data_IF_766537925254
#
_entry.id   IF_766537925254
#
_cell.length_a   1.000
_cell.length_b   1.000
_cell.length_c   1.000
_cell.angle_alpha   90.00
_cell.angle_beta   90.00
_cell.angle_gamma   90.00
#
_symmetry.space_group_name_H-M   'P 1'
#
loop_
_entity.id
_entity.type
_entity.pdbx_description
1 polymer ?
#
# COMPACT_ATOMS: atom_id res chain seq x y z
N UNK A 1 -63.93 36.20 13.99
CA UNK A 1 -62.57 36.57 14.73
C UNK A 1 -62.23 35.04 15.18
N UNK A 2 -60.55 34.67 14.37
CA UNK A 2 -60.41 33.45 14.51
C UNK A 2 -60.11 32.69 12.65
N UNK A 3 -59.22 33.14 12.31
CA UNK A 3 -58.36 32.50 11.57
C UNK A 3 -57.42 31.25 11.70
N UNK A 4 -57.39 30.40 11.17
CA UNK A 4 -57.07 29.20 11.95
C UNK A 4 -56.02 28.58 10.18
N UNK A 5 -54.63 29.37 10.32
CA UNK A 5 -53.64 29.10 9.41
C UNK A 5 -53.35 27.64 9.77
N UNK A 6 -53.70 26.67 8.61
CA UNK A 6 -52.94 25.03 9.08
C UNK A 6 -51.58 25.28 8.41
N UNK A 7 -50.49 25.10 9.33
CA UNK A 7 -48.89 25.01 8.65
C UNK A 7 -49.23 23.54 8.23
N UNK A 8 -48.59 23.93 7.32
CA UNK A 8 -47.71 22.69 6.45
C UNK A 8 -46.23 22.42 6.77
N UNK A 9 -46.48 21.31 7.69
CA UNK A 9 -44.74 21.31 7.98
C UNK A 9 -44.22 20.11 7.10
N UNK A 10 -43.47 20.55 6.01
CA UNK A 10 -42.61 19.89 5.38
C UNK A 10 -41.48 19.51 5.77
N UNK A 11 -41.98 18.03 6.42
CA UNK A 11 -40.43 17.31 6.73
C UNK A 11 -39.41 17.15 5.44
N UNK A 12 -38.83 17.87 5.55
CA UNK A 12 -37.16 17.58 5.14
C UNK A 12 -36.90 16.34 5.33
N UNK A 13 -37.11 15.26 4.60
CA UNK A 13 -35.98 14.10 4.66
C UNK A 13 -34.83 14.57 4.04
N UNK A 14 -33.85 14.85 5.20
CA UNK A 14 -32.44 15.10 5.05
C UNK A 14 -32.11 13.66 4.61
N UNK A 15 -32.25 12.72 3.51
CA UNK A 15 -31.16 11.58 2.92
C UNK A 15 -29.90 12.04 3.23
N UNK A 16 -29.35 11.50 4.36
CA UNK A 16 -28.27 11.36 4.80
C UNK A 16 -27.77 10.10 4.14
N UNK A 17 -27.32 10.30 2.51
CA UNK A 17 -26.40 9.50 1.91
C UNK A 17 -25.07 9.37 2.86
N UNK A 18 -25.06 8.14 3.92
CA UNK A 18 -24.00 7.94 4.13
C UNK A 18 -23.14 6.68 3.00
N UNK A 19 -22.80 7.47 1.82
CA UNK A 19 -22.24 6.93 1.19
C UNK A 19 -20.62 6.47 0.92
N UNK A 20 -20.94 5.50 1.29
CA UNK A 20 -19.47 4.64 1.07
C UNK A 20 -18.63 5.26 -0.22
N UNK A 21 -17.08 5.70 -0.04
CA UNK A 21 -15.82 6.04 -1.23
C UNK A 21 -16.29 5.07 -1.83
N UNK A 22 -16.33 5.11 -3.25
CA UNK A 22 -16.42 4.46 -4.23
C UNK A 22 -15.00 3.47 -4.79
N UNK A 23 -14.44 2.18 -5.11
CA UNK A 23 -13.59 2.12 -5.14
C UNK A 23 -13.13 2.08 -6.77
N UNK A 24 -12.07 2.98 -7.54
CA UNK A 24 -11.78 2.68 -9.05
C UNK A 24 -10.32 1.63 -9.25
N UNK A 25 -10.58 1.06 -10.31
CA UNK A 25 -9.63 -0.01 -10.56
C UNK A 25 -8.61 0.81 -11.33
N UNK A 26 -7.69 1.40 -10.96
CA UNK A 26 -7.28 1.99 -12.00
C UNK A 26 -6.42 1.15 -13.48
N UNK A 27 -6.45 0.19 -13.02
CA UNK A 27 -5.41 -0.77 -14.33
C UNK A 27 -6.58 -1.31 -15.21
N UNK A 28 -7.88 -0.83 -15.05
CA UNK A 28 -9.02 -1.96 -15.40
C UNK A 28 -9.16 -1.11 -16.65
N UNK A 29 -9.48 -1.63 -17.75
CA UNK A 29 -9.48 -1.35 -18.99
C UNK A 29 -8.03 0.07 -19.68
N UNK A 30 -7.72 0.11 -18.97
CA UNK A 30 -6.43 1.26 -19.11
C UNK A 30 -5.14 0.47 -20.30
N UNK A 31 -4.97 -0.93 -19.94
CA UNK A 31 -4.09 -1.65 -20.88
C UNK A 31 -2.76 -1.47 -19.73
N UNK A 32 -2.60 -1.04 -18.68
CA UNK A 32 -1.37 -0.98 -18.30
C UNK A 32 -1.36 -1.83 -16.47
N UNK A 33 -0.80 -2.60 -16.61
CA UNK A 33 -0.45 -3.48 -14.97
C UNK A 33 0.45 -2.65 -13.70
N UNK A 34 0.03 -1.54 -13.28
CA UNK A 34 0.26 -0.48 -12.26
C UNK A 34 0.62 -0.89 -11.30
N UNK A 35 1.53 -1.41 -10.24
CA UNK A 35 1.44 -1.36 -8.59
C UNK A 35 1.72 -0.36 -8.02
N UNK A 36 0.87 0.15 -7.57
CA UNK A 36 1.11 1.21 -6.24
C UNK A 36 1.84 0.87 -4.86
N UNK A 37 2.61 1.26 -4.74
CA UNK A 37 3.28 1.32 -3.48
C UNK A 37 3.38 2.53 -2.28
N UNK A 38 3.76 2.84 -1.20
CA UNK A 38 4.05 3.51 -0.25
C UNK A 38 4.99 3.76 0.39
N UNK A 39 5.81 3.88 0.57
CA UNK A 39 7.28 3.80 1.34
C UNK A 39 6.89 4.63 3.14
N UNK A 40 7.34 3.65 4.03
CA UNK A 40 7.17 4.34 5.52
C UNK A 40 8.73 4.28 5.57
N UNK A 41 9.71 5.51 6.10
CA UNK A 41 10.64 6.05 6.34
C UNK A 41 11.16 6.00 7.57
N UNK A 42 11.44 4.48 8.04
CA UNK A 42 11.97 4.33 9.86
C UNK A 42 13.62 4.97 9.99
N UNK A 43 13.70 5.93 10.67
CA UNK A 43 15.01 6.00 11.10
C UNK A 43 15.80 7.22 10.05
N UNK A 44 14.53 8.22 9.20
CA UNK A 44 15.22 8.66 7.96
C UNK A 44 14.27 10.12 8.89
N UNK A 45 14.45 11.07 8.21
CA UNK A 45 14.44 12.64 8.23
C UNK A 45 12.99 13.12 6.88
N UNK A 46 12.55 13.87 7.03
CA UNK A 46 11.48 14.54 6.01
C UNK A 46 12.63 14.99 5.13
N UNK A 47 13.38 15.28 4.82
CA UNK A 47 14.15 15.52 3.58
C UNK A 47 14.48 14.45 2.63
N UNK A 48 14.66 13.16 3.26
CA UNK A 48 14.88 11.87 3.08
C UNK A 48 13.60 11.50 2.16
N UNK A 49 12.31 12.06 2.15
CA UNK A 49 11.34 11.62 1.82
C UNK A 49 10.86 12.09 0.66
N UNK A 50 11.51 13.15 0.27
CA UNK A 50 11.23 13.79 -1.30
C UNK A 50 11.79 12.94 -2.18
N UNK A 51 10.97 13.07 -3.76
CA UNK A 51 11.17 12.12 -4.51
C UNK A 51 13.00 12.44 -5.30
N UNK A 52 13.07 13.82 -4.93
CA UNK A 52 14.44 14.39 -5.33
C UNK A 52 15.49 14.55 -4.58
N UNK A 53 15.25 13.94 -3.18
CA UNK A 53 16.48 13.44 -2.16
C UNK A 53 17.27 12.32 -2.82
N UNK A 54 18.37 11.56 -2.35
CA UNK A 54 19.24 10.75 -2.53
C UNK A 54 18.16 9.44 -2.19
N UNK A 55 17.60 9.34 -1.27
CA UNK A 55 16.45 8.23 -0.83
C UNK A 55 15.46 8.31 -2.04
N UNK A 56 14.94 9.40 -2.12
CA UNK A 56 13.95 9.27 -3.55
C UNK A 56 14.53 8.60 -4.99
N UNK A 57 15.84 9.14 -5.51
CA UNK A 57 16.39 8.16 -6.11
C UNK A 57 17.03 7.19 -6.45
N UNK A 58 16.88 7.08 -5.42
CA UNK A 58 17.36 5.41 -4.77
C UNK A 58 16.21 4.28 -5.37
N UNK A 59 15.10 5.27 -4.59
CA UNK A 59 13.67 4.62 -4.51
C UNK A 59 13.80 4.00 -5.66
N UNK A 60 13.37 4.95 -6.54
CA UNK A 60 13.43 5.11 -8.02
C UNK A 60 14.13 3.89 -8.69
N UNK A 61 15.43 4.08 -8.78
CA UNK A 61 16.47 3.25 -9.24
C UNK A 61 16.15 2.09 -8.73
N UNK A 62 16.04 1.31 -7.68
CA UNK A 62 15.01 -0.24 -7.40
C UNK A 62 14.20 -0.41 -8.06
N UNK A 63 13.08 0.58 -7.84
CA UNK A 63 11.87 0.45 -8.79
C UNK A 63 12.17 -0.19 -10.78
N UNK A 64 12.78 0.44 -11.03
CA UNK A 64 13.46 0.49 -12.39
C UNK A 64 13.99 -0.67 -12.65
N UNK A 65 15.00 -1.06 -11.88
CA UNK A 65 15.74 -2.36 -11.64
C UNK A 65 14.50 -3.34 -11.40
N UNK A 66 13.68 -3.24 -10.01
CA UNK A 66 12.85 -4.12 -10.17
C UNK A 66 11.75 -4.69 -10.91
N UNK A 67 11.30 -3.81 -11.88
CA UNK A 67 10.52 -3.58 -13.20
C UNK A 67 11.13 -4.80 -14.27
N UNK A 68 12.45 -4.19 -14.53
CA UNK A 68 13.04 -4.90 -15.73
C UNK A 68 13.18 -6.42 -14.76
N UNK A 69 13.03 -6.90 -13.71
CA UNK A 69 13.21 -8.59 -13.50
C UNK A 69 11.78 -8.54 -13.46
N UNK A 70 10.42 -8.17 -12.98
CA UNK A 70 9.17 -8.07 -12.92
C UNK A 70 8.90 -8.66 -14.53
N UNK A 71 9.30 -8.40 -15.34
CA UNK A 71 9.29 -8.25 -16.60
C UNK A 71 9.60 -9.91 -17.03
N UNK A 72 10.49 -10.24 -16.62
CA UNK A 72 10.84 -11.93 -17.15
C UNK A 72 10.20 -12.87 -15.95
N UNK A 73 10.19 -12.53 -15.00
CA UNK A 73 9.96 -13.41 -13.58
C UNK A 73 8.08 -13.68 -13.91
N UNK A 74 7.08 -12.41 -14.06
CA UNK A 74 5.46 -12.09 -14.55
C UNK A 74 5.33 -12.27 -15.67
N UNK A 75 6.47 -11.82 -16.93
CA UNK A 75 5.74 -12.66 -18.23
C UNK A 75 4.98 -11.31 -19.01
N UNK A 76 4.82 -10.33 -17.99
CA UNK A 76 3.66 -9.34 -18.20
C UNK A 76 4.41 -7.99 -18.41
N UNK A 77 4.46 -6.81 -18.38
CA UNK A 77 4.76 -5.71 -18.47
C UNK A 77 4.48 -5.07 -17.18
N UNK A 78 4.76 -4.63 -15.83
CA UNK A 78 4.45 -4.03 -15.25
C UNK A 78 4.93 -2.95 -14.89
N UNK A 79 4.55 -1.72 -13.68
CA UNK A 79 5.15 -0.42 -13.54
C UNK A 79 4.97 -0.28 -11.72
N UNK A 80 6.07 0.45 -11.18
CA UNK A 80 5.48 1.00 -9.98
C UNK A 80 4.97 2.54 -10.37
N UNK A 81 4.40 3.11 -9.26
CA UNK A 81 3.97 4.15 -8.93
C UNK A 81 3.96 4.40 -7.40
N UNK A 82 4.75 5.51 -7.03
CA UNK A 82 5.07 5.76 -5.42
C UNK A 82 3.65 6.44 -5.50
N UNK A 83 3.03 6.24 -4.67
CA UNK A 83 1.82 6.74 -3.94
C UNK A 83 2.08 7.62 -2.97
N UNK A 84 2.85 7.72 -1.88
CA UNK A 84 3.32 8.59 -0.85
C UNK A 84 4.80 7.47 -0.20
N UNK A 85 5.53 8.92 0.03
CA UNK A 85 6.63 8.59 0.66
C UNK A 85 7.12 9.61 1.59
N UNK A 86 6.90 9.07 3.34
CA UNK A 86 7.12 9.71 4.48
C UNK A 86 7.48 8.99 5.66
N UNK A 87 7.93 10.17 6.66
CA UNK A 87 8.61 9.50 8.20
C UNK A 87 7.91 8.76 8.64
N UNK A 88 8.14 7.28 9.28
CA UNK A 88 7.33 6.26 9.87
C UNK A 88 6.98 7.28 10.66
N UNK A 89 5.54 7.13 11.31
CA UNK A 89 5.17 7.73 12.25
C UNK A 89 5.99 7.31 13.76
N UNK A 90 5.43 7.57 14.67
CA UNK A 90 5.79 7.21 16.42
C UNK A 90 5.47 5.84 16.74
N UNK A 91 3.87 5.30 15.93
CA UNK A 91 3.61 4.01 16.34
C UNK A 91 4.75 2.77 16.19
N UNK A 92 4.47 3.38 14.23
CA UNK A 92 5.16 2.31 13.46
C UNK A 92 6.87 2.01 14.19
N UNK A 93 7.29 3.45 13.93
CA UNK A 93 8.93 3.52 14.66
C UNK A 93 8.97 2.62 15.89
N UNK A 94 8.02 2.93 16.96
CA UNK A 94 7.97 2.37 18.24
C UNK A 94 7.79 0.81 17.96
N UNK A 95 7.14 0.17 17.01
CA UNK A 95 6.74 -1.03 16.94
C UNK A 95 8.10 -1.85 16.12
N UNK A 96 8.68 -1.35 15.26
CA UNK A 96 10.23 -1.16 14.75
C UNK A 96 11.15 -1.54 16.04
N UNK A 97 11.16 -0.72 17.18
CA UNK A 97 12.29 -0.90 17.99
C UNK A 97 12.23 -1.82 18.99
N UNK A 98 10.44 -2.34 19.51
CA UNK A 98 9.87 -3.61 20.17
C UNK A 98 10.47 -4.51 19.48
N UNK A 99 10.18 -5.24 18.31
CA UNK A 99 10.67 -6.12 17.81
C UNK A 99 11.69 -6.15 17.09
N UNK A 100 12.57 -5.31 17.75
CA UNK A 100 14.53 -5.15 17.32
C UNK A 100 15.25 -5.90 18.44
N UNK A 101 16.26 -7.10 18.44
CA UNK A 101 16.83 -7.49 18.88
C UNK A 101 18.11 -7.66 17.97
N UNK A 102 18.95 -6.64 19.59
CA UNK A 102 20.12 -6.55 18.34
C UNK A 102 20.14 -5.16 17.48
N UNK A 103 20.61 -5.92 16.28
CA UNK A 103 20.88 -4.82 14.79
C UNK A 103 19.64 -5.36 13.79
N UNK A 104 18.79 -6.16 14.58
CA UNK A 104 17.77 -6.66 13.68
C UNK A 104 16.68 -6.75 13.95
N UNK A 105 15.31 -6.67 13.15
CA UNK A 105 13.83 -6.60 13.41
C UNK A 105 13.51 -7.85 13.44
N UNK A 106 12.50 -8.28 13.96
CA UNK A 106 12.12 -9.35 13.90
C UNK A 106 10.40 -9.36 12.79
N UNK A 107 10.43 -10.02 11.52
CA UNK A 107 9.94 -9.41 10.51
C UNK A 107 8.70 -9.96 10.49
N UNK A 108 8.17 -11.47 10.82
CA UNK A 108 6.33 -11.86 11.19
C UNK A 108 5.83 -11.24 12.00
N UNK A 109 6.59 -10.83 13.02
CA UNK A 109 5.60 -9.56 13.90
C UNK A 109 5.16 -8.38 13.99
N UNK A 110 5.97 -7.91 13.14
CA UNK A 110 5.74 -6.93 12.43
C UNK A 110 4.89 -6.52 11.80
N UNK A 111 5.75 -7.65 10.49
CA UNK A 111 4.64 -7.18 8.88
C UNK A 111 3.03 -7.70 9.28
N UNK A 112 3.08 -8.74 10.73
CA UNK A 112 1.71 -9.05 10.82
C UNK A 112 0.42 -7.55 11.77
N UNK A 113 1.71 -7.26 12.32
CA UNK A 113 1.11 -5.71 12.73
C UNK A 113 0.83 -4.99 12.20
N UNK A 114 1.66 -4.70 10.82
CA UNK A 114 1.68 -3.78 9.98
C UNK A 114 -0.03 -3.86 8.70
N UNK A 115 0.30 -5.14 8.64
CA UNK A 115 -1.10 -5.49 7.84
C UNK A 115 -2.23 -5.10 8.74
N UNK A 116 -2.26 -5.76 9.81
CA UNK A 116 -3.65 -5.02 10.68
C UNK A 116 -4.00 -3.52 10.91
N UNK A 117 -3.08 -3.07 11.10
CA UNK A 117 -2.77 -1.55 11.36
C UNK A 117 -3.28 -0.88 9.70
N UNK A 118 -2.66 -1.87 8.57
CA UNK A 118 -2.95 -0.81 7.07
C UNK A 118 -4.54 -1.59 6.69
N UNK A 119 -4.99 -2.29 7.26
CA UNK A 119 -6.61 -2.72 7.45
C UNK A 119 -7.48 -1.37 7.90
N UNK A 120 -7.07 -0.60 8.78
CA UNK A 120 -7.94 0.61 9.00
C UNK A 120 -7.84 1.51 8.08
N UNK A 121 -7.05 1.97 7.07
CA UNK A 121 -6.60 2.70 5.84
C UNK A 121 -7.24 2.26 4.46
N UNK A 122 -7.65 3.43 3.76
CA UNK A 122 -7.41 3.07 2.13
C UNK A 122 -5.30 3.07 2.05
N UNK A 123 -5.36 1.80 1.19
CA UNK A 123 -3.85 1.24 1.15
C UNK A 123 -3.27 1.52 -0.73
N UNK A 124 -1.97 1.79 -0.66
CA UNK A 124 -1.54 1.08 -2.27
C UNK A 124 -1.71 -0.43 -1.82
N UNK A 125 -0.81 -1.10 -3.15
CA UNK A 125 -1.33 -2.45 -3.30
C UNK A 125 0.05 -3.19 -2.19
N UNK A 126 0.93 -2.13 -1.94
CA UNK A 126 2.16 -2.65 -0.91
C UNK A 126 2.62 -1.63 -0.49
N UNK A 127 2.57 -1.52 0.69
CA UNK A 127 3.23 -0.86 1.70
C UNK A 127 4.49 -0.98 2.63
N UNK A 128 5.62 -0.19 2.60
CA UNK A 128 6.99 -0.76 2.47
C UNK A 128 7.86 -0.11 3.73
N UNK A 129 8.43 -0.53 4.60
CA UNK A 129 8.52 -0.01 5.58
C UNK A 129 10.06 -0.31 5.11
N UNK A 130 10.96 1.10 4.97
CA UNK A 130 12.41 1.22 4.98
C UNK A 130 13.11 1.66 6.06
N UNK A 131 13.78 0.74 6.48
CA UNK A 131 15.21 0.31 7.85
C UNK A 131 16.45 1.16 7.19
N UNK A 132 16.58 2.06 8.22
CA UNK A 132 18.00 2.55 7.91
C UNK A 132 18.80 1.47 8.81
N UNK A 133 19.85 1.10 8.30
CA UNK A 133 21.16 0.61 9.30
C UNK A 133 20.61 -0.68 9.59
N UNK A 134 19.13 -1.75 9.99
CA UNK A 134 19.11 -2.61 10.51
C UNK A 134 19.02 -3.87 9.81
N UNK A 135 19.07 -4.99 9.86
CA UNK A 135 18.77 -6.08 8.69
C UNK A 135 17.15 -6.36 9.49
N UNK A 136 16.91 -7.83 8.75
CA UNK A 136 15.79 -8.34 9.02
C UNK A 136 16.00 -10.50 9.55
N UNK A 137 15.28 -10.28 10.53
CA UNK A 137 15.29 -12.00 10.75
C UNK A 137 14.01 -12.32 10.98
N UNK A 138 13.68 -13.69 11.26
CA UNK A 138 12.54 -14.30 11.72
C UNK A 138 12.93 -16.01 12.21
N UNK A 139 12.27 -16.49 11.75
CA UNK A 139 11.79 -17.56 12.74
C UNK A 139 13.20 -18.77 12.08
N UNK A 140 13.34 -18.49 11.07
CA UNK A 140 14.12 -19.49 10.36
C UNK A 140 15.27 -18.93 9.24
N UNK A 141 15.44 -17.78 9.58
CA UNK A 141 16.22 -16.94 8.51
C UNK A 141 16.95 -15.87 10.00
N UNK A 142 18.48 -15.08 9.03
CA UNK A 142 18.39 -14.16 9.67
C UNK A 142 19.51 -13.39 8.64
N UNK A 143 19.60 -12.06 8.75
CA UNK A 143 20.42 -11.16 8.23
C UNK A 143 20.05 -10.23 6.58
N UNK A 144 18.75 -10.95 6.61
CA UNK A 144 18.08 -10.33 5.36
C UNK A 144 17.77 -9.01 5.46
N UNK A 145 17.76 -8.63 3.88
CA UNK A 145 18.04 -6.96 3.55
C UNK A 145 16.34 -6.57 2.63
N UNK A 146 15.25 -7.85 3.06
CA UNK A 146 14.40 -7.34 2.79
C UNK A 146 13.13 -8.44 3.11
N UNK A 147 11.82 -8.54 3.30
CA UNK A 147 11.08 -9.92 3.86
C UNK A 147 9.65 -8.95 3.39
N UNK A 148 8.68 -10.12 2.70
CA UNK A 148 7.26 -10.34 2.95
C UNK A 148 6.90 -11.10 2.90
N UNK A 149 5.58 -11.73 3.92
CA UNK A 149 5.25 -13.28 3.64
C UNK A 149 3.76 -13.35 3.31
N UNK A 150 3.49 -12.28 3.03
CA UNK A 150 1.73 -11.87 2.78
C UNK A 150 1.87 -11.92 0.71
N UNK A 151 1.05 -12.91 0.39
CA UNK A 151 0.42 -13.58 -1.21
C UNK A 151 -0.83 -12.46 -1.76
N UNK A 152 -1.13 -11.69 -1.33
CA UNK A 152 -2.41 -11.02 -1.21
C UNK A 152 -2.40 -9.67 -2.53
N UNK A 153 -0.95 -9.85 -3.35
CA UNK A 153 -0.97 -8.31 -4.15
C UNK A 153 -2.32 -8.57 -5.21
N UNK A 154 -2.59 -7.16 -5.33
CA UNK A 154 -3.91 -6.90 -6.20
C UNK A 154 -5.47 -7.50 -5.49
N UNK A 155 -5.06 -7.79 -4.44
CA UNK A 155 -6.58 -8.70 -3.62
C UNK A 155 -6.59 -7.53 -2.38
N UNK A 156 -5.25 -7.27 -1.75
CA UNK A 156 -5.32 -6.60 -0.18
C UNK A 156 -3.47 -6.16 -0.61
N UNK A 157 -3.41 -5.19 0.53
CA UNK A 157 -2.24 -4.89 0.94
C UNK A 157 -1.31 -5.36 0.99
N UNK A 158 0.04 -5.26 0.82
CA UNK A 158 0.90 -5.98 0.96
C UNK A 158 1.85 -5.61 1.98
N UNK A 159 2.32 -5.95 3.18
CA UNK A 159 3.49 -5.44 3.69
C UNK A 159 4.49 -5.97 3.29
N UNK A 160 5.87 -5.06 3.34
CA UNK A 160 7.20 -5.48 3.03
C UNK A 160 7.69 -4.74 4.12
N UNK A 161 8.97 -5.02 4.88
CA UNK A 161 10.09 -4.43 5.05
C UNK A 161 11.26 -4.79 3.76
N UNK A 162 12.40 -3.36 3.81
CA UNK A 162 13.45 -3.14 3.40
C UNK A 162 14.26 -2.91 3.65
N UNK A 163 15.78 -2.62 3.80
CA UNK A 163 17.28 -2.45 3.99
C UNK A 163 17.33 -1.54 3.31
N UNK A 164 17.25 -0.50 3.88
CA UNK A 164 18.49 1.10 2.97
C UNK A 164 19.80 0.19 2.42
N UNK A 165 20.39 0.33 1.06
CA UNK A 165 21.43 0.44 1.03
C UNK A 165 21.67 1.54 -0.34
N UNK A 166 22.56 2.47 -0.10
CA UNK A 166 22.73 3.45 -1.14
C UNK A 166 23.41 3.08 -1.97
N UNK A 167 24.56 2.09 -1.68
CA UNK A 167 25.03 1.74 -2.91
C UNK A 167 24.92 0.37 -3.54
N UNK A 168 23.60 -0.04 -3.16
CA UNK A 168 22.92 -1.70 -4.20
C UNK A 168 21.90 -0.76 -4.85
N UNK A 169 21.32 -0.67 -5.76
CA UNK A 169 20.41 -0.33 -6.47
C UNK A 169 20.01 -1.69 -7.08
N UNK A 170 21.37 -2.55 -7.33
CA UNK A 170 21.14 -3.14 -8.50
C UNK A 170 20.39 -4.23 -7.39
N UNK A 171 21.14 -4.75 -6.75
CA UNK A 171 20.64 -5.94 -5.44
C UNK A 171 19.78 -5.80 -4.96
N UNK A 172 18.59 -4.36 -4.68
CA UNK A 172 18.08 -3.81 -3.68
C UNK A 172 16.78 -4.14 -4.80
N UNK A 173 16.91 -3.64 -5.70
CA UNK A 173 15.93 -4.03 -7.00
C UNK A 173 15.57 -5.08 -7.44
N UNK A 174 16.56 -6.05 -7.68
CA UNK A 174 16.46 -7.91 -7.46
C UNK A 174 15.45 -8.20 -6.43
N UNK A 175 16.29 -7.88 -5.30
CA UNK A 175 15.21 -7.99 -3.90
C UNK A 175 13.72 -7.67 -4.10
N UNK A 176 13.56 -6.63 -4.43
CA UNK A 176 12.12 -6.11 -4.45
C UNK A 176 11.14 -6.78 -5.73
N UNK A 177 11.82 -7.17 -6.72
CA UNK A 177 10.76 -7.90 -7.51
C UNK A 177 11.00 -9.47 -7.14
N UNK A 178 11.68 -10.39 -6.71
CA UNK A 178 11.13 -11.53 -5.75
C UNK A 178 10.52 -11.23 -4.84
N UNK A 179 10.67 -9.92 -3.94
CA UNK A 179 9.51 -9.86 -2.78
C UNK A 179 7.75 -10.08 -3.39
N UNK A 180 8.07 -8.92 -4.51
CA UNK A 180 6.66 -8.78 -5.21
C UNK A 180 6.16 -9.81 -6.23
N UNK A 181 7.48 -10.75 -6.59
CA UNK A 181 6.54 -11.84 -7.25
C UNK A 181 6.45 -13.14 -5.96
N UNK A 182 6.88 -13.33 -5.22
CA UNK A 182 6.30 -14.11 -4.09
C UNK A 182 5.18 -13.42 -3.55
N UNK A 183 5.05 -12.52 -3.32
CA UNK A 183 3.48 -11.42 -2.85
C UNK A 183 2.08 -12.26 -3.68
N UNK A 184 2.40 -12.42 -5.16
CA UNK A 184 1.62 -12.80 -5.72
C UNK A 184 0.31 -14.31 -5.08
N UNK A 185 -0.37 -14.23 -5.38
CA UNK A 185 -1.60 -15.36 -4.92
C UNK A 185 -1.08 -16.48 -5.35
N UNK A 186 -0.44 -16.58 -6.56
CA UNK A 186 0.42 -18.22 -7.30
C UNK A 186 2.32 -17.97 -6.83
N UNK A 187 2.13 -18.03 -5.71
CA UNK A 187 3.23 -17.68 -4.81
C UNK A 187 4.45 -19.56 -5.66
N UNK A 188 3.13 -20.50 -6.01
CA UNK A 188 4.26 -21.38 -6.85
C UNK A 188 4.01 -20.76 -8.15
N UNK A 189 5.26 -20.76 -8.61
CA UNK A 189 5.98 -20.50 -9.88
C UNK A 189 5.75 -21.19 -11.20
N UNK A 190 4.83 -22.80 -10.94
CA UNK A 190 4.15 -23.70 -11.75
C UNK A 190 3.20 -23.33 -12.48
N UNK A 191 2.23 -22.68 -10.91
CA UNK A 191 0.92 -22.84 -11.35
C UNK A 191 0.87 -20.95 -12.54
N UNK A 192 1.73 -20.08 -12.12
CA UNK A 192 1.95 -18.92 -12.59
C UNK A 192 2.35 -19.19 -14.25
N UNK A 193 3.34 -20.11 -14.38
CA UNK A 193 3.57 -20.16 -16.02
C UNK A 193 2.65 -21.24 -16.60
N UNK A 194 1.62 -21.34 -16.17
CA UNK A 194 0.81 -21.72 -17.37
C UNK A 194 -0.37 -20.93 -17.46
N UNK A 195 -0.50 -19.83 -16.91
CA UNK A 195 -1.67 -18.67 -17.14
C UNK A 195 -0.89 -17.74 -18.72
N UNK A 196 -2.32 -17.57 -19.15
CA UNK A 196 -2.14 -17.17 -20.55
C UNK A 196 -1.33 -15.73 -20.13
N UNK A 197 -1.23 -14.84 -20.92
CA UNK A 197 -0.90 -13.42 -20.94
C UNK A 197 -2.64 -12.63 -20.37
N UNK A 198 -3.39 -12.95 -21.44
CA UNK A 198 -5.03 -12.59 -20.50
C UNK A 198 -5.16 -12.66 -19.42
N UNK A 199 -4.94 -14.14 -18.74
CA UNK A 199 -4.99 -13.95 -17.37
C UNK A 199 -4.23 -13.57 -16.50
N UNK A 200 -2.79 -13.47 -16.72
CA UNK A 200 -2.27 -12.76 -16.24
C UNK A 200 -1.91 -10.89 -16.29
N UNK A 201 -2.74 -10.60 -17.35
CA UNK A 201 -2.88 -8.73 -17.24
C UNK A 201 -4.35 -8.55 -16.59
N UNK A 202 -5.32 -9.65 -16.40
CA UNK A 202 -6.36 -9.70 -15.78
C UNK A 202 -6.13 -9.68 -13.96
N UNK A 203 -5.46 -10.32 -14.23
CA UNK A 203 -4.76 -10.34 -12.07
C UNK A 203 -4.60 -9.00 -12.09
N UNK A 204 -3.76 -8.31 -12.70
CA UNK A 204 -3.24 -6.57 -12.14
C UNK A 204 -4.20 -5.74 -12.52
N UNK A 205 -5.32 -6.11 -13.27
CA UNK A 205 -6.79 -5.28 -13.70
C UNK A 205 -7.39 -4.88 -11.83
N UNK A 206 -6.60 -5.89 -11.16
CA UNK A 206 -7.25 -5.35 -9.74
C UNK A 206 -6.49 -4.82 -8.77
N UNK A 207 -4.92 -4.87 -9.23
CA UNK A 207 -4.37 -3.23 -8.43
C UNK A 207 -4.61 -1.90 -8.96
N UNK A 208 -3.27 -1.01 -8.17
CA UNK A 208 -3.55 0.35 -8.17
C UNK A 208 -5.36 0.84 -7.92
N UNK A 209 -5.74 0.34 -7.00
CA UNK A 209 -7.39 0.81 -6.35
C UNK A 209 -6.91 2.01 -5.86
N UNK A 210 -7.77 3.21 -6.32
CA UNK A 210 -8.03 4.67 -5.86
C UNK A 210 -9.33 4.94 -5.21
N UNK A 211 -9.97 5.59 -4.37
CA UNK A 211 -10.97 6.18 -3.60
C UNK A 211 -11.60 7.04 -3.56
N UNK A 212 -12.59 7.34 -5.00
CA UNK A 212 -13.21 8.49 -4.98
C UNK A 212 -14.21 8.94 -3.58
N UNK A 213 -14.31 9.70 -3.21
CA UNK A 213 -15.55 9.96 -2.31
C UNK A 213 -16.81 10.28 -3.02
N UNK A 214 -18.17 9.85 -1.90
CA UNK A 214 -19.47 10.19 -2.74
C UNK A 214 -19.66 11.83 -3.13
N UNK A 215 -19.95 11.81 -3.96
CA UNK A 215 -19.95 13.15 -5.09
C UNK A 215 -18.70 13.76 -5.47
N UNK A 216 -17.86 12.81 -5.49
CA UNK A 216 -16.60 13.53 -6.27
C UNK A 216 -17.45 12.86 -7.84
N UNK A 217 -16.42 13.74 -9.17
CA UNK A 217 -16.73 13.50 -10.11
C UNK A 217 -15.49 13.12 -11.08
N UNK A 218 -15.33 12.41 -11.88
CA UNK A 218 -14.56 11.84 -12.64
C UNK A 218 -13.04 12.95 -12.84
N UNK A 219 -13.12 14.19 -12.58
CA UNK A 219 -12.15 14.97 -12.94
C UNK A 219 -11.53 15.46 -11.10
N UNK A 220 -12.05 14.83 -10.33
CA UNK A 220 -11.90 15.37 -8.86
C UNK A 220 -10.40 14.43 -8.82
N UNK A 221 -9.55 15.03 -7.77
CA UNK A 221 -7.92 14.19 -7.50
C UNK A 221 -8.49 13.14 -6.33
N UNK A 222 -7.58 12.06 -7.30
CA UNK A 222 -8.07 11.18 -6.40
C UNK A 222 -6.79 11.18 -4.94
N UNK A 223 -6.99 10.52 -3.94
CA UNK A 223 -6.39 10.84 -2.23
C UNK A 223 -5.14 9.69 -2.42
N UNK A 224 -4.56 10.72 -2.01
CA UNK A 224 -2.58 10.27 -1.98
C UNK A 224 -3.00 9.02 -0.71
N UNK A 225 -2.62 7.65 -1.65
CA UNK A 225 -2.55 6.12 -0.19
C UNK A 225 -0.95 6.21 0.80
N UNK A 226 -0.56 5.77 1.61
CA UNK A 226 -2.38 5.15 2.58
C UNK A 226 -2.75 6.46 3.59
N UNK A 227 -4.40 6.48 3.47
CA UNK A 227 -5.08 7.43 3.85
C UNK A 227 -6.28 6.76 5.18
N UNK A 228 -6.71 7.30 6.58
CA UNK A 228 -7.28 6.62 7.29
C UNK A 228 -8.89 6.42 6.87
N UNK A 229 -9.39 5.51 7.22
CA UNK A 229 -10.96 5.33 6.91
C UNK A 229 -11.51 5.99 7.92
N UNK A 230 -11.37 6.42 8.84
CA UNK A 230 -12.44 6.94 9.69
C UNK A 230 -12.26 8.34 9.41
N UNK A 231 -11.61 9.15 8.66
CA UNK A 231 -11.89 10.36 8.07
C UNK A 231 -13.06 10.73 7.44
N UNK A 232 -14.07 9.53 6.58
CA UNK A 232 -14.74 9.07 5.41
C UNK A 232 -16.16 8.62 6.46
N UNK A 233 -15.89 7.56 7.36
CA UNK A 233 -16.80 7.54 7.59
C UNK A 233 -16.64 7.95 9.32
N UNK A 234 -17.70 8.71 9.85
CA UNK A 234 -18.41 9.59 10.47
C UNK A 234 -18.49 7.99 11.61
N UNK A 235 -18.07 8.48 12.39
CA UNK A 235 -18.81 7.50 14.07
C UNK A 235 -20.15 7.98 14.08
N UNK A 236 -20.60 6.89 13.50
CA UNK A 236 -22.24 6.42 13.69
C UNK A 236 -22.46 5.78 15.02
N UNK A 237 -21.73 5.37 15.79
CA UNK A 237 -21.67 4.55 16.87
C UNK A 237 -21.31 5.39 18.18
N UNK A 238 -22.14 6.15 18.98
CA UNK A 238 -22.13 6.15 20.22
C UNK A 238 -21.16 5.19 21.10
N UNK A 239 -20.08 5.47 22.08
CA UNK A 239 -19.62 5.35 22.99
C UNK A 239 -20.07 6.06 24.21
N UNK A 240 -21.07 5.24 24.97
CA UNK A 240 -21.83 5.31 25.75
C UNK A 240 -21.17 4.94 26.97
N UNK A 241 -20.88 5.71 28.02
CA UNK A 241 -19.55 4.77 29.40
C UNK A 241 -20.13 3.55 29.71
#
# INVERSE_FOLDING_TARGET
MRAVIGALTLASYFVCFDAAPRLVYNNKESGKNTITIAYLLNGFTYSDTLLNSKVGFWLKGIQDQAVKELRTSLGVDVTFEITDSKVADADISYYVNHWTSGSQVHSTSFLNYLKRESAKNFNPDIICVLLKGIKIYGDNFRDKLGYSMHNTLCHGVVPMLLTYKENDVQGTGKLLAELVTKSTQWSNADTWKTKTLKEKNAYFEKCAITYKLPGATDDDEDYVLPVNKGYFYSDGEKRKP
#
